data_IF_881184720028
#
_entry.id   IF_881184720028
#
_cell.length_a   1.000
_cell.length_b   1.000
_cell.length_c   1.000
_cell.angle_alpha   90.00
_cell.angle_beta   90.00
_cell.angle_gamma   90.00
#
_symmetry.space_group_name_H-M   'P 1'
#
loop_
_entity.id
_entity.type
_entity.pdbx_description
1 polymer ?
#
# COMPACT_ATOMS: atom_id res chain seq x y z
N UNK A 1 -26.51 -14.18 -18.55
CA UNK A 1 -26.99 -12.71 -18.26
C UNK A 1 -24.78 -11.88 -18.17
N UNK A 2 -24.79 -11.18 -18.52
CA UNK A 2 -23.62 -10.19 -18.97
C UNK A 2 -23.85 -9.32 -18.16
N UNK A 3 -22.39 -10.16 -16.23
CA UNK A 3 -22.29 -9.00 -15.66
C UNK A 3 -21.22 -8.01 -16.28
N UNK A 4 -21.88 -6.47 -16.45
CA UNK A 4 -20.98 -5.83 -16.78
C UNK A 4 -20.99 -4.66 -15.35
N UNK A 5 -19.57 -4.52 -14.95
CA UNK A 5 -19.35 -4.12 -13.72
C UNK A 5 -18.79 -2.48 -14.60
N UNK A 6 -19.54 -1.86 -14.24
CA UNK A 6 -18.43 -0.83 -14.90
C UNK A 6 -18.02 -0.06 -14.32
N UNK A 7 -16.76 0.20 -15.23
CA UNK A 7 -15.80 1.36 -14.43
C UNK A 7 -16.62 2.88 -14.45
N UNK A 8 -17.05 2.90 -13.28
CA UNK A 8 -18.31 3.48 -13.06
C UNK A 8 -17.61 5.13 -12.45
N UNK A 9 -17.42 6.06 -13.27
CA UNK A 9 -17.36 7.13 -12.79
C UNK A 9 -19.25 7.50 -12.46
N UNK A 10 -18.86 7.80 -10.90
CA UNK A 10 -20.31 8.42 -10.15
C UNK A 10 -20.53 9.78 -11.05
N UNK A 11 -21.77 9.93 -12.22
CA UNK A 11 -21.99 11.32 -12.09
C UNK A 11 -22.60 11.79 -11.19
N UNK A 12 -22.09 12.71 -10.55
CA UNK A 12 -22.88 13.49 -9.86
C UNK A 12 -22.77 14.91 -10.77
N UNK A 13 -23.54 15.16 -10.11
CA UNK A 13 -24.33 17.15 -10.50
C UNK A 13 -22.78 18.00 -10.29
N UNK A 14 -22.83 19.09 -10.99
CA UNK A 14 -21.59 19.45 -10.75
C UNK A 14 -21.34 20.88 -9.25
N UNK A 15 -22.23 20.56 -8.61
CA UNK A 15 -22.91 21.30 -7.60
C UNK A 15 -22.09 20.39 -5.97
N UNK A 16 -22.73 18.72 -6.49
CA UNK A 16 -22.65 18.10 -5.87
C UNK A 16 -21.15 17.65 -5.73
N UNK A 17 -20.18 17.78 -6.56
CA UNK A 17 -18.82 17.71 -6.97
C UNK A 17 -18.29 18.56 -6.20
N UNK A 18 -18.24 19.86 -6.52
CA UNK A 18 -17.47 20.94 -5.64
C UNK A 18 -17.76 21.07 -4.63
N UNK A 19 -19.22 20.01 -3.78
CA UNK A 19 -19.67 20.15 -2.15
C UNK A 19 -18.49 19.17 -1.99
N UNK A 20 -18.73 17.88 -2.38
CA UNK A 20 -17.35 16.85 -2.52
C UNK A 20 -16.21 17.22 -2.26
N UNK A 21 -16.00 18.40 -3.24
CA UNK A 21 -14.26 19.06 -3.20
C UNK A 21 -14.23 19.72 -2.37
N UNK A 22 -14.59 21.08 -1.59
CA UNK A 22 -14.85 21.21 -0.54
C UNK A 22 -14.25 20.34 0.43
N UNK A 23 -15.46 19.59 0.76
CA UNK A 23 -15.18 18.73 2.08
C UNK A 23 -13.95 17.90 2.22
N UNK A 24 -13.69 17.28 1.08
CA UNK A 24 -12.55 16.75 1.17
C UNK A 24 -11.29 17.16 1.54
N UNK A 25 -11.43 18.27 0.77
CA UNK A 25 -10.10 19.58 1.30
C UNK A 25 -9.89 19.80 2.42
N UNK A 26 -10.98 19.96 2.85
CA UNK A 26 -11.22 20.64 4.61
C UNK A 26 -10.74 19.02 4.92
N UNK A 27 -10.97 18.49 5.33
CA UNK A 27 -10.84 16.89 5.79
C UNK A 27 -9.16 16.62 5.67
N UNK A 28 -8.60 16.39 4.60
CA UNK A 28 -7.02 16.47 4.16
C UNK A 28 -6.24 18.03 5.25
N UNK A 29 -7.07 18.45 5.48
CA UNK A 29 -6.14 20.27 6.22
C UNK A 29 -6.25 20.03 7.85
N UNK A 30 -7.76 19.52 8.20
CA UNK A 30 -8.60 19.84 8.95
C UNK A 30 -8.36 18.63 10.06
N UNK A 31 -7.89 18.18 11.51
CA UNK A 31 -8.10 19.18 12.20
C UNK A 31 -6.31 19.51 12.44
N UNK A 32 -5.56 18.34 11.72
CA UNK A 32 -3.54 18.75 11.47
C UNK A 32 -4.27 18.28 10.21
N UNK A 33 -2.84 18.65 9.42
CA UNK A 33 -2.42 18.27 7.89
C UNK A 33 -2.33 16.91 7.46
N UNK A 34 -2.90 16.41 6.67
CA UNK A 34 -2.54 15.03 6.31
C UNK A 34 -2.91 13.65 7.11
N UNK A 35 -2.67 12.63 7.23
CA UNK A 35 -4.00 11.51 7.59
C UNK A 35 -2.70 10.30 8.36
N UNK A 36 -1.80 10.56 8.78
CA UNK A 36 -0.74 10.46 9.43
C UNK A 36 -0.02 10.84 10.68
N UNK A 37 0.53 9.97 11.64
CA UNK A 37 1.15 10.56 12.37
C UNK A 37 1.78 9.54 13.39
N UNK A 38 3.60 9.62 13.87
CA UNK A 38 3.97 8.96 14.05
C UNK A 38 3.97 8.90 15.86
N UNK A 39 3.80 8.30 16.62
CA UNK A 39 3.75 7.69 18.37
C UNK A 39 4.38 7.10 18.87
N UNK A 40 5.26 7.48 19.83
CA UNK A 40 6.32 6.88 20.72
C UNK A 40 5.20 5.85 21.42
N UNK A 41 5.37 4.45 21.74
CA UNK A 41 4.71 3.63 22.02
C UNK A 41 5.47 3.30 23.51
N UNK A 42 6.41 3.56 23.91
CA UNK A 42 7.20 3.49 25.65
C UNK A 42 7.26 5.03 25.98
N UNK A 43 7.21 4.96 27.17
CA UNK A 43 7.35 6.41 27.53
C UNK A 43 9.25 6.66 28.00
N UNK A 44 8.96 8.02 27.38
CA UNK A 44 10.47 8.24 27.96
C UNK A 44 10.05 9.88 28.45
N UNK A 45 9.75 9.80 30.47
CA UNK A 45 9.34 10.18 31.42
C UNK A 45 10.63 10.96 32.16
N UNK A 46 11.82 10.29 32.25
CA UNK A 46 12.90 9.92 32.96
C UNK A 46 14.18 9.78 32.90
N UNK A 47 15.83 10.01 32.80
CA UNK A 47 16.95 9.65 32.82
C UNK A 47 16.99 7.95 32.50
N UNK A 48 16.17 7.28 33.52
CA UNK A 48 16.42 5.79 33.12
C UNK A 48 15.72 5.40 31.80
N UNK A 49 14.69 5.89 31.86
CA UNK A 49 13.77 5.66 30.48
C UNK A 49 14.61 5.97 29.02
N UNK A 50 15.23 7.09 29.28
CA UNK A 50 16.04 7.45 27.97
C UNK A 50 17.53 6.71 27.84
N UNK A 51 17.95 6.07 29.51
CA UNK A 51 18.82 4.80 29.09
C UNK A 51 18.40 3.90 28.69
N UNK A 52 17.40 3.60 28.57
CA UNK A 52 16.85 2.29 27.62
C UNK A 52 16.19 2.75 26.37
N UNK A 53 15.84 3.82 25.82
CA UNK A 53 15.48 3.88 24.83
C UNK A 53 16.13 4.23 24.16
N UNK A 54 17.60 4.69 24.19
CA UNK A 54 18.86 5.39 23.22
C UNK A 54 20.17 5.35 24.54
N UNK A 55 21.02 5.81 24.56
CA UNK A 55 22.65 5.88 24.78
C UNK A 55 22.29 5.39 26.53
N UNK A 56 22.91 4.15 26.98
CA UNK A 56 23.44 2.98 26.54
C UNK A 56 22.70 2.04 26.23
N UNK A 57 21.41 1.84 26.72
CA UNK A 57 20.85 0.60 26.72
C UNK A 57 20.57 -0.03 25.20
N UNK A 58 20.22 1.01 24.44
CA UNK A 58 19.63 0.58 23.06
C UNK A 58 21.13 -0.15 22.53
N UNK A 59 22.14 -0.68 22.56
CA UNK A 59 23.37 -1.20 21.98
C UNK A 59 22.64 -2.77 22.48
N UNK A 60 22.16 -3.26 23.53
CA UNK A 60 22.14 -4.52 23.43
C UNK A 60 20.95 -5.07 22.94
N UNK A 61 19.71 -4.48 22.60
CA UNK A 61 18.83 -4.43 21.66
C UNK A 61 19.55 -4.71 19.68
N UNK A 62 20.66 -3.87 19.44
CA UNK A 62 21.14 -3.58 18.20
C UNK A 62 22.03 -5.03 18.99
N UNK A 63 23.02 -5.57 19.31
CA UNK A 63 23.70 -6.51 19.41
C UNK A 63 23.02 -7.78 19.42
N UNK A 64 21.97 -8.07 19.17
CA UNK A 64 21.17 -9.06 19.65
C UNK A 64 20.50 -9.22 18.44
N UNK A 65 20.40 -8.13 17.67
CA UNK A 65 19.63 -8.27 16.32
C UNK A 65 20.96 -8.45 15.38
N UNK A 66 22.30 -8.21 15.33
CA UNK A 66 23.24 -8.64 14.59
C UNK A 66 23.78 -9.40 14.84
N UNK A 67 23.12 -10.34 15.95
CA UNK A 67 23.80 -11.89 16.21
C UNK A 67 22.51 -12.96 15.51
N UNK A 68 21.00 -12.74 15.03
CA UNK A 68 20.58 -13.07 15.05
C UNK A 68 19.31 -11.91 14.06
N UNK A 69 19.23 -11.57 12.91
CA UNK A 69 18.60 -11.09 12.30
C UNK A 69 16.79 -11.36 12.66
N UNK A 70 16.33 -12.42 12.80
CA UNK A 70 14.94 -12.66 13.29
C UNK A 70 14.47 -11.46 14.42
N UNK A 71 15.57 -11.41 15.32
CA UNK A 71 15.26 -10.75 16.53
C UNK A 71 14.97 -9.10 16.02
N UNK A 72 14.85 -8.73 15.02
CA UNK A 72 14.72 -7.51 14.53
C UNK A 72 12.90 -7.15 14.72
N UNK A 73 12.51 -8.45 14.55
CA UNK A 73 10.98 -8.45 14.51
C UNK A 73 10.20 -8.54 16.22
N UNK A 74 11.20 -8.65 16.63
CA UNK A 74 10.80 -8.18 18.77
C UNK A 74 11.51 -7.05 18.99
N UNK A 75 12.70 -6.58 18.60
CA UNK A 75 13.13 -5.21 19.43
C UNK A 75 12.46 -4.22 18.73
N UNK A 76 12.16 -3.89 16.90
CA UNK A 76 11.80 -3.05 16.60
C UNK A 76 10.19 -2.94 16.10
N UNK A 77 9.78 -1.95 15.47
CA UNK A 77 8.60 -1.94 14.84
C UNK A 77 8.66 -2.82 13.43
N UNK A 78 9.63 -3.16 12.98
CA UNK A 78 9.76 -4.09 11.83
C UNK A 78 8.50 -5.24 11.48
N UNK A 79 8.40 -5.97 12.68
CA UNK A 79 7.49 -7.29 12.69
C UNK A 79 5.94 -6.47 12.15
N UNK A 80 5.74 -5.54 12.73
CA UNK A 80 4.23 -4.71 12.28
C UNK A 80 4.20 -3.62 10.79
N UNK A 81 5.40 -2.99 10.58
CA UNK A 81 5.28 -1.79 9.83
C UNK A 81 5.57 -2.71 7.94
N UNK A 82 4.75 -2.13 7.30
CA UNK A 82 4.27 -2.13 5.98
C UNK A 82 4.55 -0.63 5.16
N UNK A 83 5.64 -0.76 4.22
CA UNK A 83 5.80 0.17 3.35
C UNK A 83 4.45 0.29 2.01
N UNK A 84 3.89 1.09 1.80
CA UNK A 84 3.13 1.71 0.43
C UNK A 84 3.86 2.29 -0.34
N UNK A 85 4.58 1.75 -1.00
CA UNK A 85 5.51 2.06 -1.71
C UNK A 85 5.05 2.80 -3.61
N UNK A 86 4.76 4.23 -3.80
CA UNK A 86 4.63 4.57 -5.59
C UNK A 86 5.47 5.57 -6.17
N UNK A 87 5.53 5.27 -7.44
CA UNK A 87 5.66 6.61 -7.96
C UNK A 87 5.08 7.64 -8.75
N UNK A 88 3.75 7.27 -8.15
CA UNK A 88 2.41 8.10 -8.92
C UNK A 88 2.29 8.06 -10.40
N UNK A 89 2.30 6.67 -10.45
CA UNK A 89 2.30 6.82 -12.66
C UNK A 89 1.22 6.60 -13.34
N UNK A 90 0.18 5.71 -12.34
CA UNK A 90 -0.85 5.59 -12.47
C UNK A 90 -2.43 5.57 -11.43
N UNK A 91 -2.15 6.25 -10.71
CA UNK A 91 -3.51 7.09 -9.63
C UNK A 91 -4.78 7.07 -10.41
N UNK A 92 -5.52 6.10 -9.77
CA UNK A 92 -6.80 5.88 -10.13
C UNK A 92 -7.60 7.22 -10.84
N UNK A 93 -7.95 7.04 -12.02
CA UNK A 93 -9.15 8.33 -11.91
C UNK A 93 -8.15 9.50 -12.67
N UNK A 94 -6.80 9.59 -12.22
CA UNK A 94 -6.04 10.51 -12.53
C UNK A 94 -4.77 10.39 -13.40
N UNK A 95 -4.37 9.19 -13.75
CA UNK A 95 -3.49 8.72 -14.22
C UNK A 95 -1.94 9.26 -13.50
N UNK A 96 -0.93 9.79 -14.58
CA UNK A 96 0.13 9.82 -13.79
C UNK A 96 0.36 11.16 -13.56
N UNK A 97 0.31 11.25 -11.94
CA UNK A 97 0.27 12.57 -11.43
C UNK A 97 1.44 13.06 -10.66
N UNK A 98 2.44 12.17 -10.75
CA UNK A 98 4.11 11.92 -10.05
C UNK A 98 4.00 11.61 -8.45
N UNK A 99 4.88 11.25 -7.70
CA UNK A 99 5.34 10.68 -6.81
C UNK A 99 4.51 11.52 -5.47
N UNK A 100 4.59 13.15 -5.89
CA UNK A 100 4.00 13.93 -4.59
C UNK A 100 2.79 13.86 -4.47
N UNK A 101 2.23 14.44 -5.67
CA UNK A 101 0.92 14.48 -5.98
C UNK A 101 -0.27 13.13 -5.58
N UNK A 102 0.64 12.07 -5.56
CA UNK A 102 -0.18 10.77 -5.28
C UNK A 102 -0.14 10.28 -3.54
N UNK A 103 0.20 11.52 -2.64
CA UNK A 103 0.81 11.20 -1.45
C UNK A 103 -0.27 11.01 -0.49
N UNK A 104 -1.70 11.94 -0.88
CA UNK A 104 -2.44 11.88 0.30
C UNK A 104 -3.20 10.77 -0.19
N UNK A 105 -3.63 9.50 -1.18
CA UNK A 105 -3.70 8.06 -1.76
C UNK A 105 -2.72 7.25 -1.32
N UNK A 106 -1.73 7.78 -0.79
CA UNK A 106 -0.83 6.84 -0.38
C UNK A 106 -1.15 6.70 0.82
N UNK A 107 -1.27 8.03 1.97
CA UNK A 107 -1.77 8.07 3.25
C UNK A 107 -3.01 7.38 3.32
N UNK A 108 -4.50 7.70 2.30
CA UNK A 108 -5.53 6.99 2.64
C UNK A 108 -5.36 5.11 2.69
N UNK A 109 -4.07 4.77 1.79
CA UNK A 109 -4.10 3.06 1.82
C UNK A 109 -3.27 3.29 2.98
N UNK A 110 -2.50 3.87 3.84
CA UNK A 110 -1.89 3.12 5.08
C UNK A 110 -3.23 3.45 5.84
N UNK A 111 -4.03 4.33 6.18
CA UNK A 111 -5.03 4.36 6.79
C UNK A 111 -6.00 2.63 6.63
N UNK A 112 -6.09 2.31 5.64
CA UNK A 112 -7.10 1.82 5.25
C UNK A 112 -6.04 0.48 6.39
N UNK A 113 -4.81 0.11 5.73
CA UNK A 113 -4.02 -0.93 6.42
C UNK A 113 -4.58 -1.17 7.99
N UNK A 114 -4.29 0.28 8.69
CA UNK A 114 -3.83 0.69 10.21
C UNK A 114 -5.43 0.20 10.35
N UNK A 115 -6.64 0.49 9.95
CA UNK A 115 -8.26 0.55 10.55
C UNK A 115 -8.42 -0.88 9.96
N UNK A 116 -8.09 -2.00 9.33
CA UNK A 116 -8.70 -3.50 8.75
C UNK A 116 -8.22 -4.22 9.30
N UNK A 117 -6.78 -3.91 9.35
CA UNK A 117 -5.64 -4.96 9.78
C UNK A 117 -4.89 -4.68 10.68
N UNK A 118 -5.28 -3.36 11.54
CA UNK A 118 -4.11 -2.95 12.61
C UNK A 118 -2.56 -3.15 12.70
N UNK A 119 -1.71 -3.06 11.09
CA UNK A 119 -0.73 -2.86 10.81
C UNK A 119 -0.43 -1.28 10.62
N UNK A 120 0.63 -0.88 10.97
CA UNK A 120 1.44 0.32 10.72
C UNK A 120 2.16 0.19 9.33
N UNK A 121 1.55 1.77 9.07
CA UNK A 121 1.76 1.61 7.65
C UNK A 121 3.23 2.87 7.12
N UNK A 122 3.75 3.10 6.52
CA UNK A 122 4.48 4.44 5.97
C UNK A 122 4.47 4.20 4.51
N UNK A 123 3.94 5.88 3.93
CA UNK A 123 3.43 5.99 2.23
C UNK A 123 4.84 6.63 1.82
N UNK A 124 5.64 5.95 1.10
CA UNK A 124 6.92 6.03 0.40
C UNK A 124 7.08 6.91 -1.08
N UNK A 125 6.68 7.65 -0.91
CA UNK A 125 6.55 8.30 -2.80
C UNK A 125 7.86 8.52 -3.43
N UNK A 126 8.74 7.82 -4.13
CA UNK A 126 9.82 7.51 -4.85
C UNK A 126 9.48 8.37 -6.19
N UNK A 127 10.57 9.55 -6.61
CA UNK A 127 10.51 10.10 -7.46
C UNK A 127 11.55 9.51 -8.95
N UNK A 128 10.95 8.38 -9.11
CA UNK A 128 11.99 7.64 -10.22
C UNK A 128 11.11 6.68 -11.17
N UNK A 129 11.36 6.44 -12.33
CA UNK A 129 10.11 6.46 -13.48
C UNK A 129 10.81 5.17 -13.96
N UNK A 130 12.13 5.21 -13.53
CA UNK A 130 13.19 3.77 -14.78
C UNK A 130 12.18 2.70 -13.52
N UNK A 131 11.77 1.41 -14.01
CA UNK A 131 11.09 0.06 -13.28
C UNK A 131 12.31 -0.57 -12.55
N UNK A 132 13.54 -0.59 -12.95
CA UNK A 132 14.71 -1.44 -12.37
C UNK A 132 15.60 -0.31 -11.31
N UNK A 133 15.34 0.74 -11.48
CA UNK A 133 16.22 1.93 -10.49
C UNK A 133 15.04 1.81 -9.27
N UNK A 134 13.31 1.93 -9.41
CA UNK A 134 12.57 2.12 -8.51
C UNK A 134 12.80 0.74 -7.84
N UNK A 135 12.65 -0.69 -8.58
CA UNK A 135 12.80 -1.87 -7.69
C UNK A 135 14.19 -1.56 -6.91
N UNK A 136 15.54 -0.97 -7.46
CA UNK A 136 16.95 -1.31 -6.81
C UNK A 136 16.20 -0.18 -5.17
N UNK A 137 15.53 0.84 -5.24
CA UNK A 137 15.25 2.12 -4.49
C UNK A 137 14.65 0.93 -3.29
N UNK A 138 13.03 0.14 -3.89
CA UNK A 138 12.25 -1.05 -3.07
C UNK A 138 13.08 -1.66 -1.90
N UNK A 139 13.96 -2.51 -2.82
CA UNK A 139 14.31 -3.62 -2.34
C UNK A 139 15.99 -2.68 -1.32
N UNK A 140 16.29 -1.64 -1.54
CA UNK A 140 16.83 -1.40 -0.11
C UNK A 140 16.52 -0.79 0.99
N UNK A 141 14.82 -0.78 1.23
CA UNK A 141 13.71 -0.25 2.01
C UNK A 141 13.59 -1.82 2.73
N UNK A 142 14.25 -2.89 2.12
CA UNK A 142 13.64 -4.23 3.02
C UNK A 142 14.58 -4.18 4.83
N UNK A 143 15.68 -3.60 5.18
CA UNK A 143 15.70 -3.76 6.44
C UNK A 143 14.85 -2.89 7.79
N UNK A 144 13.84 -1.77 7.39
CA UNK A 144 13.33 -1.24 8.06
C UNK A 144 11.59 -1.74 7.85
N UNK A 145 11.35 -2.54 6.90
CA UNK A 145 9.94 -2.69 7.12
C UNK A 145 9.89 -4.59 6.86
N UNK A 146 8.54 -5.05 7.68
CA UNK A 146 8.30 -6.11 7.45
C UNK A 146 7.73 -7.45 6.20
N UNK A 147 7.42 -6.16 5.38
CA UNK A 147 6.30 -6.27 4.32
C UNK A 147 6.67 -4.74 3.18
N UNK A 148 6.10 -5.52 1.51
CA UNK A 148 6.15 -4.06 0.71
C UNK A 148 4.69 -3.87 0.32
N UNK A 149 3.93 -2.93 -0.30
CA UNK A 149 2.73 -2.98 -1.23
C UNK A 149 3.24 -2.28 -1.95
N UNK A 150 3.21 -2.47 -3.20
CA UNK A 150 3.52 -1.64 -4.14
C UNK A 150 1.44 -1.14 -4.77
N UNK A 151 1.91 0.24 -5.00
CA UNK A 151 1.22 1.16 -5.08
C UNK A 151 0.96 1.98 -6.31
N UNK A 152 -0.24 2.04 -7.33
CA UNK A 152 -0.64 2.82 -8.79
C UNK A 152 0.84 2.89 -9.36
N UNK A 153 1.48 2.08 -9.71
CA UNK A 153 2.84 1.51 -10.56
C UNK A 153 1.87 1.35 -12.26
N UNK A 154 2.06 1.76 -12.85
CA UNK A 154 1.12 1.59 -14.42
C UNK A 154 1.71 0.28 -14.49
N UNK A 155 1.33 -0.10 -15.73
CA UNK A 155 1.62 -1.59 -16.66
C UNK A 155 2.48 -0.68 -17.49
N UNK A 156 3.21 -1.45 -18.33
CA UNK A 156 3.77 -2.76 -17.98
C UNK A 156 4.40 -2.52 -16.71
N UNK A 157 5.22 -1.32 -16.52
CA UNK A 157 6.68 -1.26 -15.35
C UNK A 157 5.87 -1.68 -14.38
N UNK A 158 4.97 -1.85 -13.46
CA UNK A 158 4.61 -2.97 -12.52
C UNK A 158 4.91 -3.77 -12.35
N UNK A 159 4.63 -4.83 -13.14
CA UNK A 159 5.31 -6.35 -13.59
C UNK A 159 6.62 -6.33 -13.33
N UNK A 160 7.38 -6.05 -13.97
CA UNK A 160 8.93 -5.62 -14.29
C UNK A 160 9.58 -5.37 -12.21
N UNK A 161 8.74 -4.55 -11.96
CA UNK A 161 9.21 -3.69 -10.21
C UNK A 161 8.81 -4.79 -9.74
N UNK A 162 7.76 -5.49 -9.13
CA UNK A 162 7.01 -6.79 -8.42
C UNK A 162 8.12 -7.88 -8.74
N UNK A 163 8.25 -8.45 -9.65
CA UNK A 163 9.21 -9.55 -9.87
C UNK A 163 10.25 -9.51 -9.64
N UNK A 164 11.19 -8.66 -9.89
CA UNK A 164 12.61 -7.73 -9.37
C UNK A 164 12.42 -7.94 -7.71
N UNK A 165 11.94 -7.36 -7.36
CA UNK A 165 11.85 -6.74 -5.91
C UNK A 165 11.21 -8.42 -5.12
N UNK A 166 10.15 -9.37 -5.46
CA UNK A 166 10.17 -10.48 -5.54
C UNK A 166 10.95 -11.69 -5.04
N UNK A 167 12.07 -11.38 -6.45
CA UNK A 167 13.07 -12.29 -6.60
C UNK A 167 14.26 -11.45 -5.53
N UNK A 168 14.53 -10.26 -5.14
CA UNK A 168 15.44 -10.30 -4.69
C UNK A 168 15.32 -9.77 -2.74
N UNK A 169 13.99 -9.83 -2.59
CA UNK A 169 13.91 -9.70 -1.03
C UNK A 169 13.47 -10.75 -0.24
N UNK A 170 13.50 -10.95 0.97
CA UNK A 170 13.00 -12.08 2.11
C UNK A 170 11.92 -11.58 2.67
N UNK A 171 11.66 -10.50 2.39
CA UNK A 171 10.16 -10.47 2.83
C UNK A 171 9.11 -10.49 1.67
N UNK A 172 7.78 -10.18 2.32
CA UNK A 172 6.35 -10.44 1.10
C UNK A 172 6.47 -8.90 0.40
N UNK A 173 6.41 -9.15 -0.87
CA UNK A 173 6.00 -7.96 -1.59
C UNK A 173 4.97 -8.40 -2.70
N UNK A 174 3.89 -7.53 -2.65
CA UNK A 174 2.39 -7.67 -2.96
C UNK A 174 2.15 -6.38 -3.86
N UNK A 175 1.92 -6.19 -5.28
CA UNK A 175 0.91 -5.27 -5.94
C UNK A 175 -0.32 -5.21 -5.65
N UNK A 176 -0.61 -4.48 -5.31
CA UNK A 176 -1.83 -4.23 -4.82
C UNK A 176 -3.19 -4.50 -6.01
N UNK A 177 -2.63 -3.16 -6.95
CA UNK A 177 -3.39 -3.11 -8.29
C UNK A 177 -3.57 -4.73 -9.13
N UNK A 178 -2.99 -5.29 -9.31
CA UNK A 178 -2.87 -6.73 -9.56
C UNK A 178 -3.59 -7.38 -8.93
N UNK A 179 -3.22 -7.89 -7.82
CA UNK A 179 -3.35 -9.54 -7.01
C UNK A 179 -4.62 -8.76 -6.14
N UNK A 180 -4.55 -7.84 -5.27
CA UNK A 180 -5.75 -6.83 -4.21
C UNK A 180 -7.01 -7.01 -5.66
N UNK A 181 -6.78 -6.41 -6.97
CA UNK A 181 -8.26 -6.72 -7.67
C UNK A 181 -8.52 -8.17 -8.01
N UNK A 182 -7.52 -9.10 -8.48
CA UNK A 182 -7.92 -10.21 -9.00
C UNK A 182 -8.58 -10.88 -7.42
N UNK A 183 -8.22 -10.70 -6.37
CA UNK A 183 -8.66 -11.43 -4.87
C UNK A 183 -10.17 -10.66 -5.00
N UNK A 184 -10.55 -9.73 -5.19
CA UNK A 184 -11.88 -8.93 -4.82
C UNK A 184 -12.62 -9.49 -6.06
N UNK A 185 -12.45 -9.29 -7.16
CA UNK A 185 -12.83 -9.78 -8.38
C UNK A 185 -13.47 -11.07 -8.47
N UNK A 186 -12.18 -12.35 -8.03
CA UNK A 186 -12.34 -13.53 -7.80
C UNK A 186 -13.48 -14.13 -6.91
N UNK A 187 -13.30 -13.36 -5.74
CA UNK A 187 -14.52 -13.38 -4.69
C UNK A 187 -15.63 -13.10 -4.83
N UNK A 188 -15.55 -12.26 -5.62
CA UNK A 188 -17.19 -11.01 -6.21
C UNK A 188 -17.49 -12.77 -7.09
N UNK A 189 -17.48 -13.36 -8.00
CA UNK A 189 -17.32 -13.69 -8.71
C UNK A 189 -18.08 -15.39 -9.01
N UNK A 190 -17.02 -15.75 -7.24
CA UNK A 190 -17.81 -16.73 -7.02
C UNK A 190 -19.04 -16.94 -5.71
N UNK A 191 -19.09 -15.79 -5.51
CA UNK A 191 -20.41 -15.55 -4.53
C UNK A 191 -21.25 -15.03 -5.94
N UNK A 192 -21.15 -14.25 -6.54
CA UNK A 192 -22.35 -14.18 -7.72
C UNK A 192 -22.91 -15.52 -8.06
N UNK A 193 -21.93 -16.20 -8.85
CA UNK A 193 -22.22 -17.99 -9.54
C UNK A 193 -22.93 -18.49 -8.44
N UNK A 194 -22.77 -18.48 -7.11
CA UNK A 194 -23.51 -19.08 -6.12
C UNK A 194 -24.71 -18.38 -6.09
N UNK A 195 -24.65 -17.85 -5.55
CA UNK A 195 -26.23 -17.04 -5.72
C UNK A 195 -27.19 -16.87 -6.95
N UNK A 196 -26.29 -17.19 -8.26
CA UNK A 196 -27.38 -17.53 -9.74
C UNK A 196 -27.15 -18.87 -9.62
N UNK A 197 -26.88 -19.54 -8.62
CA UNK A 197 -26.74 -21.75 -8.69
C UNK A 197 -25.88 -21.91 -10.33
N UNK A 198 -24.88 -21.04 -10.72
CA UNK A 198 -24.24 -21.46 -11.49
C UNK A 198 -22.84 -22.19 -11.22
N UNK A 199 -22.32 -22.32 -12.37
CA UNK A 199 -20.60 -22.80 -11.84
C UNK A 199 -19.81 -22.19 -12.94
N UNK A 200 -18.54 -22.18 -12.53
CA UNK A 200 -17.58 -21.08 -13.76
C UNK A 200 -17.41 -22.34 -15.04
N UNK A 201 -17.99 -23.06 -15.10
CA UNK A 201 -17.82 -23.28 -16.37
C UNK A 201 -18.82 -23.34 -17.44
N UNK A 202 -20.09 -22.85 -16.81
CA UNK A 202 -21.43 -22.35 -17.42
C UNK A 202 -20.93 -21.27 -17.95
N UNK A 203 -20.19 -19.78 -17.66
CA UNK A 203 -20.29 -18.71 -17.91
C UNK A 203 -19.07 -18.05 -18.49
N UNK A 204 -18.82 -17.08 -19.09
CA UNK A 204 -18.13 -16.46 -20.22
C UNK A 204 -17.67 -14.99 -19.38
N UNK A 205 -16.47 -15.06 -19.16
CA UNK A 205 -15.61 -13.79 -18.37
C UNK A 205 -15.24 -12.99 -19.81
N UNK A 206 -15.97 -11.63 -19.54
CA UNK A 206 -14.60 -10.59 -20.78
C UNK A 206 -14.30 -9.68 -19.74
N UNK A 207 -13.45 -9.31 -19.99
CA UNK A 207 -12.62 -8.01 -19.31
C UNK A 207 -11.74 -6.83 -20.75
N UNK A 208 -12.64 -5.83 -20.15
CA UNK A 208 -12.06 -4.46 -21.33
C UNK A 208 -10.95 -4.07 -20.23
N UNK A 209 -9.24 -4.08 -21.64
CA UNK A 209 -8.50 -3.28 -20.65
C UNK A 209 -7.42 -4.53 -20.53
N UNK A 210 -6.46 -4.28 -20.40
CA UNK A 210 -5.11 -5.06 -20.39
C UNK A 210 -4.21 -4.42 -19.51
N UNK A 211 -4.61 -3.73 -18.22
CA UNK A 211 -3.99 -2.94 -17.55
C UNK A 211 -3.73 -4.15 -16.30
N UNK A 212 -3.08 -3.44 -15.13
CA UNK A 212 -2.27 -4.37 -14.19
C UNK A 212 -3.68 -5.21 -13.16
N UNK A 213 -4.76 -4.51 -13.33
CA UNK A 213 -5.86 -5.26 -12.42
C UNK A 213 -6.62 -6.65 -13.95
N UNK A 214 -6.35 -6.46 -15.21
CA UNK A 214 -6.96 -6.70 -16.08
C UNK A 214 -6.33 -8.15 -16.55
N UNK A 215 -4.77 -7.99 -16.41
CA UNK A 215 -3.99 -9.39 -16.54
C UNK A 215 -4.08 -10.38 -14.92
N UNK A 216 -3.82 -9.79 -14.20
CA UNK A 216 -3.75 -10.54 -12.82
C UNK A 216 -5.26 -11.43 -12.97
#
# INVERSE_FOLDING_TARGET
ITLCIPCGGFFMSDNTKETLRQAALFYHENPKPGKLEIRATKPLANGRDLARAYSPGVAEACIEIAQDASHAARYTAKGNLVAVVTNGSAVLGLGNIGALASKPVMEGKAVLFKKFANIDCFDIEVNESDPEKLADIVCALEPTFGAINLEDIKAPDCFVVEKLCRERMNIPVFHDDQHGTAIVVGAAATNALHVAGKAFEDIKIVSTGGGAAGIA
#
